data_IF_843696339947
#
_entry.id   IF_843696339947
#
_cell.length_a   1.000
_cell.length_b   1.000
_cell.length_c   1.000
_cell.angle_alpha   90.00
_cell.angle_beta   90.00
_cell.angle_gamma   90.00
#
_symmetry.space_group_name_H-M   'P 1'
#
loop_
_entity.id
_entity.type
_entity.pdbx_description
1 polymer ?
#
# COMPACT_ATOMS: atom_id res chain seq x y z
N UNK A 1 24.70 2.30 49.81
CA UNK A 1 25.05 1.49 49.38
C UNK A 1 25.50 0.42 48.20
N UNK A 2 26.64 -0.62 48.41
CA UNK A 2 26.85 -1.32 47.08
C UNK A 2 26.73 -2.81 47.73
N UNK A 3 26.65 -3.55 46.93
CA UNK A 3 26.89 -5.25 47.11
C UNK A 3 26.65 -5.90 45.67
N UNK A 4 27.91 -6.06 45.00
CA UNK A 4 28.62 -6.82 43.81
C UNK A 4 28.93 -8.16 44.06
N UNK A 5 28.77 -9.25 43.28
CA UNK A 5 29.03 -10.24 43.41
C UNK A 5 29.00 -10.64 42.13
N UNK A 6 29.15 -11.21 40.43
CA UNK A 6 30.36 -11.84 40.47
C UNK A 6 30.30 -13.36 41.06
N UNK A 7 31.14 -14.60 39.78
CA UNK A 7 31.37 -14.29 38.87
C UNK A 7 31.02 -15.74 38.17
N UNK A 8 31.87 -15.77 37.00
CA UNK A 8 32.14 -17.60 36.53
C UNK A 8 31.16 -18.23 35.63
N UNK A 9 31.53 -19.19 34.45
CA UNK A 9 32.40 -19.96 34.19
C UNK A 9 32.66 -19.22 32.82
N UNK A 10 33.13 -18.62 31.80
CA UNK A 10 34.02 -19.13 30.82
C UNK A 10 34.59 -20.61 30.03
N UNK A 11 35.01 -20.23 28.70
CA UNK A 11 35.36 -21.35 27.89
C UNK A 11 34.48 -21.39 26.69
N UNK A 12 35.29 -21.43 25.51
CA UNK A 12 36.34 -21.57 24.80
C UNK A 12 36.58 -23.25 24.04
N UNK A 13 37.10 -23.76 22.84
CA UNK A 13 37.07 -22.83 21.83
C UNK A 13 37.40 -23.99 20.70
N UNK A 14 37.53 -23.64 19.72
CA UNK A 14 37.60 -24.10 18.54
C UNK A 14 37.55 -25.68 17.85
N UNK A 15 37.81 -25.88 16.72
CA UNK A 15 38.41 -26.72 15.79
C UNK A 15 37.82 -26.82 14.22
N UNK A 16 38.41 -26.45 13.33
CA UNK A 16 38.55 -27.04 11.57
C UNK A 16 39.00 -27.45 11.00
N UNK A 17 39.05 -28.04 9.90
CA UNK A 17 39.08 -28.93 9.12
C UNK A 17 37.80 -29.36 7.94
N UNK A 18 38.14 -29.90 7.12
CA UNK A 18 39.33 -29.67 5.82
C UNK A 18 38.06 -30.19 4.32
N UNK A 19 39.36 -29.18 3.52
CA UNK A 19 38.52 -29.21 1.97
C UNK A 19 38.81 -30.91 1.57
N UNK A 20 37.99 -31.28 0.71
CA UNK A 20 38.02 -32.42 -0.02
C UNK A 20 37.40 -32.37 -1.62
N UNK A 21 38.21 -31.99 -2.38
CA UNK A 21 37.63 -32.11 -4.17
C UNK A 21 38.01 -33.14 -4.73
N UNK A 22 37.89 -34.18 -5.46
CA UNK A 22 37.92 -34.99 -6.68
C UNK A 22 37.30 -35.24 -7.43
N UNK A 23 37.46 -35.30 -8.65
CA UNK A 23 36.40 -34.88 -9.95
C UNK A 23 36.59 -36.57 -10.64
N UNK A 24 35.75 -37.06 -10.90
CA UNK A 24 35.00 -37.12 -12.67
C UNK A 24 35.66 -38.55 -13.55
N UNK A 25 34.76 -38.57 -14.05
CA UNK A 25 35.26 -40.20 -15.03
C UNK A 25 34.78 -41.31 -14.51
N UNK A 26 34.48 -42.33 -14.85
CA UNK A 26 33.99 -42.93 -16.38
C UNK A 26 32.37 -43.75 -16.07
N UNK A 27 32.38 -44.61 -16.70
CA UNK A 27 31.42 -44.95 -18.27
C UNK A 27 31.45 -46.43 -18.90
N UNK A 28 30.39 -46.83 -19.65
CA UNK A 28 29.24 -46.16 -20.14
C UNK A 28 28.38 -47.69 -21.20
N UNK A 29 27.43 -47.44 -21.44
CA UNK A 29 26.73 -48.41 -22.53
C UNK A 29 25.77 -47.48 -23.49
N UNK A 30 25.82 -47.66 -24.51
CA UNK A 30 25.04 -47.59 -25.62
C UNK A 30 24.10 -48.36 -26.19
N UNK A 31 22.84 -48.41 -26.85
CA UNK A 31 22.34 -49.30 -27.61
C UNK A 31 21.60 -48.24 -28.99
N UNK A 32 21.48 -48.99 -30.18
CA UNK A 32 21.36 -47.86 -31.60
C UNK A 32 19.16 -48.03 -31.24
N UNK A 33 18.80 -46.74 -31.90
CA UNK A 33 18.06 -46.75 -32.77
C UNK A 33 17.90 -45.99 -33.78
N UNK A 34 17.93 -45.51 -34.89
CA UNK A 34 17.46 -44.68 -36.12
C UNK A 34 17.61 -43.00 -35.70
N UNK A 35 17.74 -42.17 -36.23
CA UNK A 35 17.49 -40.71 -36.26
C UNK A 35 16.61 -40.63 -37.43
N UNK A 36 15.64 -39.74 -37.13
CA UNK A 36 14.54 -38.69 -38.31
C UNK A 36 15.31 -37.90 -38.77
N UNK A 37 15.39 -37.50 -39.95
CA UNK A 37 16.03 -36.11 -40.37
C UNK A 37 15.75 -34.81 -40.08
N UNK A 38 16.82 -33.88 -40.34
CA UNK A 38 16.91 -32.59 -39.50
C UNK A 38 15.22 -31.42 -39.97
N UNK A 39 13.91 -31.20 -39.72
CA UNK A 39 13.10 -30.25 -39.89
C UNK A 39 13.55 -29.03 -39.30
N UNK A 40 13.74 -28.39 -40.89
CA UNK A 40 13.79 -26.91 -40.88
C UNK A 40 13.25 -26.26 -40.05
N UNK A 41 12.21 -26.04 -38.73
CA UNK A 41 11.29 -25.36 -38.18
C UNK A 41 11.81 -23.98 -38.30
N UNK A 42 11.95 -22.85 -38.29
CA UNK A 42 12.22 -21.99 -38.35
C UNK A 42 11.22 -21.55 -37.87
N UNK A 43 10.13 -21.57 -36.84
CA UNK A 43 9.48 -21.00 -36.33
C UNK A 43 9.68 -19.67 -35.81
N UNK A 44 9.52 -18.39 -36.19
CA UNK A 44 9.74 -17.30 -35.56
C UNK A 44 8.99 -16.75 -34.64
N UNK A 45 9.59 -16.30 -33.62
CA UNK A 45 9.00 -16.04 -32.12
C UNK A 45 8.27 -15.25 -31.86
N UNK A 46 6.72 -16.08 -31.31
CA UNK A 46 5.44 -15.36 -31.34
C UNK A 46 5.66 -13.93 -30.99
N UNK A 47 5.68 -12.80 -31.54
CA UNK A 47 5.61 -11.22 -30.80
C UNK A 47 4.64 -11.34 -30.34
N UNK A 48 4.27 -11.78 -28.94
CA UNK A 48 3.36 -11.78 -27.99
C UNK A 48 3.14 -10.28 -27.40
N UNK A 49 2.37 -9.44 -28.47
CA UNK A 49 2.16 -8.11 -27.33
C UNK A 49 2.24 -8.21 -25.96
N UNK A 50 3.23 -7.38 -25.48
CA UNK A 50 3.10 -7.22 -23.89
C UNK A 50 1.44 -6.98 -23.46
N UNK A 51 1.32 -7.60 -22.26
CA UNK A 51 0.05 -7.50 -21.48
C UNK A 51 0.04 -6.24 -21.34
N UNK A 52 -1.33 -6.34 -20.98
CA UNK A 52 -2.08 -4.70 -21.69
C UNK A 52 -2.03 -4.14 -19.56
N UNK A 53 -1.12 -3.14 -19.41
CA UNK A 53 -1.28 -3.09 -18.06
C UNK A 53 -2.95 -2.01 -17.53
N UNK A 54 -2.66 -2.63 -16.19
CA UNK A 54 -4.43 -2.19 -15.83
C UNK A 54 -3.99 -1.10 -15.08
N UNK A 55 -5.01 0.00 -15.72
CA UNK A 55 -4.94 1.60 -14.94
C UNK A 55 -5.14 1.76 -13.75
N UNK A 56 -4.97 2.86 -12.89
CA UNK A 56 -6.03 3.36 -11.43
C UNK A 56 -7.45 3.27 -12.12
N UNK A 57 -7.64 4.06 -13.18
CA UNK A 57 -9.31 4.55 -13.44
C UNK A 57 -10.08 2.87 -13.74
N UNK A 58 -9.18 1.38 -14.13
CA UNK A 58 -9.86 0.24 -14.03
C UNK A 58 -10.24 -0.17 -12.52
N UNK A 59 -8.94 0.03 -12.19
CA UNK A 59 -8.86 -0.19 -10.56
C UNK A 59 -9.63 0.48 -9.49
N UNK A 60 -10.15 1.65 -9.86
CA UNK A 60 -10.86 2.57 -9.25
C UNK A 60 -12.81 1.68 -9.64
N UNK A 61 -13.08 1.31 -10.58
CA UNK A 61 -13.78 1.44 -11.12
C UNK A 61 -14.12 -0.23 -10.48
N UNK A 62 -13.25 -1.16 -10.69
CA UNK A 62 -13.60 -2.57 -10.22
C UNK A 62 -13.69 -2.26 -8.73
N UNK A 63 -13.21 -1.83 -7.85
CA UNK A 63 -13.36 -1.51 -6.45
C UNK A 63 -14.72 -1.37 -6.33
N UNK A 64 -15.21 0.12 -7.07
CA UNK A 64 -16.41 1.02 -7.01
C UNK A 64 -17.07 -0.49 -7.14
N UNK A 65 -17.81 -1.53 -8.15
CA UNK A 65 -18.10 -2.38 -8.54
C UNK A 65 -18.61 -3.83 -7.51
N UNK A 66 -17.55 -3.63 -6.42
CA UNK A 66 -16.63 -4.65 -5.69
C UNK A 66 -18.02 -4.02 -4.39
N UNK A 67 -17.64 -2.91 -3.85
CA UNK A 67 -18.69 -2.35 -2.95
C UNK A 67 -19.53 -2.11 -3.24
N UNK A 68 -20.30 -1.86 -4.15
CA UNK A 68 -21.65 -1.77 -4.79
C UNK A 68 -22.30 -3.11 -4.59
N UNK A 69 -21.55 -4.29 -4.99
CA UNK A 69 -22.09 -5.73 -4.89
C UNK A 69 -21.73 -5.94 -3.32
N UNK A 70 -21.42 -5.18 -2.58
CA UNK A 70 -21.23 -5.29 -0.96
C UNK A 70 -22.34 -4.46 -0.50
N UNK A 71 -23.75 -4.28 -1.60
CA UNK A 71 -24.30 -3.15 -0.40
C UNK A 71 -24.15 -1.32 -0.16
N UNK A 72 -22.90 -1.30 -0.39
CA UNK A 72 -22.50 0.17 -0.11
C UNK A 72 -22.54 1.27 -0.87
N UNK A 73 -23.01 2.90 -0.41
CA UNK A 73 -23.20 3.83 -1.24
C UNK A 73 -22.13 5.01 -1.53
N UNK A 74 -22.51 5.46 -2.69
CA UNK A 74 -21.36 5.94 -3.00
C UNK A 74 -21.99 7.44 -2.34
N UNK A 75 -20.67 8.15 -1.49
CA UNK A 75 -20.40 9.42 -0.53
C UNK A 75 -20.22 10.60 -1.60
N UNK A 76 -20.64 11.73 -1.56
CA UNK A 76 -20.12 12.84 -2.24
C UNK A 76 -18.53 13.19 -1.92
N UNK A 77 -17.77 13.20 -2.56
CA UNK A 77 -16.16 13.66 -2.76
C UNK A 77 -16.13 15.11 -2.74
N UNK A 78 -15.13 15.38 -2.36
CA UNK A 78 -14.48 17.01 -1.88
C UNK A 78 -13.61 17.34 -3.27
N UNK A 79 -13.58 18.92 -3.37
CA UNK A 79 -12.65 19.24 -4.13
C UNK A 79 -11.47 19.41 -3.71
N UNK A 80 -10.53 19.21 -4.68
CA UNK A 80 -8.97 18.96 -4.43
C UNK A 80 -8.15 20.30 -4.07
N UNK A 81 -8.93 21.27 -3.77
CA UNK A 81 -8.45 22.71 -3.85
C UNK A 81 -9.41 22.71 -2.79
N UNK A 82 -8.92 22.80 -1.33
CA UNK A 82 -9.70 22.67 -0.11
C UNK A 82 -10.25 23.84 -0.18
N UNK A 83 -9.21 25.06 0.15
CA UNK A 83 -9.74 26.42 0.14
C UNK A 83 -9.59 26.26 1.82
N UNK A 84 -8.65 25.34 2.48
CA UNK A 84 -8.08 25.85 4.18
C UNK A 84 -6.75 25.62 3.97
N UNK A 85 -6.13 26.27 4.32
CA UNK A 85 -4.41 26.89 4.77
C UNK A 85 -3.66 25.25 4.79
N UNK A 86 -4.51 24.72 5.51
CA UNK A 86 -3.69 23.33 5.71
C UNK A 86 -3.02 22.23 4.51
N UNK A 87 -2.62 21.85 4.73
CA UNK A 87 -1.78 21.26 3.74
C UNK A 87 -1.59 21.96 2.38
N UNK A 88 -1.36 23.39 2.45
CA UNK A 88 -1.26 24.71 1.46
C UNK A 88 -2.48 24.67 0.61
N UNK A 89 -4.00 24.61 0.83
CA UNK A 89 -4.84 24.52 0.45
C UNK A 89 -5.30 22.87 -0.59
N UNK A 90 -4.34 22.13 -0.51
CA UNK A 90 -4.73 20.99 -1.01
C UNK A 90 -5.54 19.93 -0.23
N UNK A 91 -6.71 19.29 -0.91
CA UNK A 91 -6.70 18.35 0.04
C UNK A 91 -6.26 16.73 0.43
N UNK A 92 -5.79 16.93 1.84
CA UNK A 92 -4.66 16.16 2.64
C UNK A 92 -5.05 14.25 1.84
N UNK A 93 -6.46 14.39 2.14
CA UNK A 93 -7.09 12.74 2.82
C UNK A 93 -8.20 12.68 2.40
N UNK A 94 -8.78 11.82 2.32
CA UNK A 94 -10.00 11.15 2.62
C UNK A 94 -11.28 11.95 3.78
N UNK A 95 -12.03 12.53 3.57
CA UNK A 95 -13.05 13.31 4.50
C UNK A 95 -14.06 12.42 5.69
N UNK A 96 -13.78 11.18 6.82
CA UNK A 96 -13.88 10.62 7.54
C UNK A 96 -15.54 11.84 7.77
N UNK A 97 -16.04 12.79 7.78
CA UNK A 97 -17.64 13.54 8.11
C UNK A 97 -18.19 12.95 6.79
N UNK A 98 -17.74 13.02 5.91
CA UNK A 98 -18.55 12.11 4.81
C UNK A 98 -18.92 10.08 4.55
N UNK A 99 -17.29 10.00 5.09
CA UNK A 99 -17.94 8.14 5.44
C UNK A 99 -19.12 8.21 6.63
N UNK A 100 -20.05 6.91 6.20
CA UNK A 100 -21.05 6.76 7.25
C UNK A 100 -22.10 5.61 7.31
N UNK A 101 -22.72 5.39 7.67
CA UNK A 101 -23.09 3.80 7.50
C UNK A 101 -23.64 2.93 6.35
N UNK A 102 -22.93 2.36 5.78
CA UNK A 102 -22.55 1.86 4.48
C UNK A 102 -22.13 2.95 3.26
N UNK A 103 -21.31 3.20 3.30
CA UNK A 103 -20.62 3.86 2.10
C UNK A 103 -19.19 3.72 1.62
N UNK A 104 -18.73 4.41 0.97
CA UNK A 104 -17.40 4.77 0.12
C UNK A 104 -17.17 6.26 -0.42
N UNK A 105 -15.99 5.89 -0.66
CA UNK A 105 -15.84 7.83 -1.38
C UNK A 105 -14.89 7.43 -2.53
N UNK A 106 -14.65 8.68 -3.29
CA UNK A 106 -13.67 8.62 -4.24
C UNK A 106 -13.00 9.60 -4.12
N UNK A 107 -11.83 10.35 -3.33
CA UNK A 107 -11.28 11.22 -2.90
C UNK A 107 -9.76 11.53 -3.82
N UNK A 108 -9.71 12.02 -4.55
CA UNK A 108 -8.55 12.85 -5.09
C UNK A 108 -7.93 13.34 -4.13
N UNK A 109 -6.18 13.06 -3.96
CA UNK A 109 -5.92 13.75 -2.51
C UNK A 109 -4.65 14.60 -3.24
N UNK A 110 -3.93 14.88 -2.26
CA UNK A 110 -2.38 15.66 -2.80
C UNK A 110 -1.60 16.01 -1.56
N UNK A 111 -0.70 15.48 -1.01
CA UNK A 111 -0.17 15.75 0.47
C UNK A 111 1.38 16.64 -0.04
N UNK A 112 1.61 17.47 0.18
CA UNK A 112 2.57 18.66 -0.11
C UNK A 112 4.15 18.56 0.43
N UNK A 113 3.71 17.69 2.12
CA UNK A 113 5.16 16.68 2.46
C UNK A 113 5.66 16.15 1.79
N UNK A 114 4.72 15.13 0.87
CA UNK A 114 5.50 13.96 -0.05
C UNK A 114 6.47 14.57 -0.85
N UNK A 115 6.40 15.62 -1.30
CA UNK A 115 7.85 15.62 -1.92
C UNK A 115 9.43 15.81 -1.20
N UNK A 116 9.49 15.89 -0.14
CA UNK A 116 10.34 15.19 0.32
C UNK A 116 10.64 13.45 0.87
N UNK A 117 9.45 13.06 0.05
CA UNK A 117 9.46 11.47 -0.42
C UNK A 117 9.09 11.19 -1.08
N UNK A 118 9.20 12.13 -2.40
CA UNK A 118 9.20 11.70 -3.56
C UNK A 118 10.08 10.90 -4.34
N UNK A 119 11.11 10.28 -4.15
CA UNK A 119 12.04 8.95 -4.50
C UNK A 119 11.55 7.51 -3.74
N UNK A 120 10.69 7.72 -3.08
CA UNK A 120 9.97 6.54 -2.35
C UNK A 120 8.90 5.75 -3.62
N UNK A 121 8.85 4.83 -3.36
CA UNK A 121 8.00 4.06 -4.32
C UNK A 121 6.29 4.08 -3.90
N UNK A 122 5.78 4.56 -4.75
CA UNK A 122 4.55 5.02 -4.40
C UNK A 122 3.58 6.19 -3.84
N UNK A 123 4.53 6.91 -3.64
CA UNK A 123 4.74 8.46 -3.60
C UNK A 123 4.36 9.31 -4.87
N UNK A 124 3.22 10.12 -4.76
CA UNK A 124 2.78 10.74 -6.17
C UNK A 124 2.33 11.99 -5.70
N UNK A 125 2.68 13.23 -6.20
CA UNK A 125 2.23 14.30 -6.01
C UNK A 125 0.33 14.48 -6.20
N UNK A 126 -0.50 13.10 -6.47
CA UNK A 126 -1.76 13.44 -6.64
C UNK A 126 -2.18 11.94 -6.69
N UNK A 127 -3.32 11.06 -5.90
CA UNK A 127 -3.52 9.70 -5.93
C UNK A 127 -5.23 9.66 -5.26
N UNK A 128 -5.37 8.80 -6.05
CA UNK A 128 -6.88 8.50 -5.28
C UNK A 128 -7.06 7.53 -4.18
N UNK A 129 -7.66 7.89 -2.93
CA UNK A 129 -8.31 7.26 -1.86
C UNK A 129 -9.62 6.77 -1.84
N UNK A 130 -9.62 5.40 -2.56
CA UNK A 130 -11.32 4.83 -1.87
C UNK A 130 -11.36 4.53 -0.63
N UNK A 131 -11.89 5.51 0.19
CA UNK A 131 -12.35 5.67 1.50
C UNK A 131 -13.33 4.62 2.24
N UNK A 132 -13.99 3.74 2.96
CA UNK A 132 -14.66 2.64 3.19
C UNK A 132 -15.27 2.87 4.78
N UNK A 133 -16.29 2.82 4.27
CA UNK A 133 -17.57 2.89 6.09
C UNK A 133 -18.56 1.59 6.12
N UNK A 134 -18.42 0.87 7.03
CA UNK A 134 -18.95 -0.33 7.70
C UNK A 134 -19.98 -0.29 8.83
N UNK A 135 -21.16 -0.18 8.65
CA UNK A 135 -22.38 -0.34 9.75
C UNK A 135 -24.01 -0.29 9.05
N UNK A 136 -24.71 -1.21 9.64
CA UNK A 136 -25.45 -1.20 10.79
C UNK A 136 -24.74 -2.42 11.38
N UNK A 137 -25.19 -2.11 12.65
CA UNK A 137 -24.77 -3.44 13.52
C UNK A 137 -25.54 -4.90 13.54
N UNK A 138 -26.48 -5.02 12.82
CA UNK A 138 -26.89 -6.04 11.95
C UNK A 138 -26.11 -6.38 10.54
N UNK A 139 -25.50 -6.15 10.46
CA UNK A 139 -24.69 -6.05 8.73
C UNK A 139 -23.14 -5.99 8.81
N UNK A 140 -22.37 -5.83 10.29
CA UNK A 140 -20.96 -5.64 10.38
C UNK A 140 -19.77 -6.57 10.35
N UNK A 141 -19.55 -6.40 8.72
CA UNK A 141 -18.44 -6.73 7.78
C UNK A 141 -17.48 -5.99 8.51
N UNK A 142 -16.27 -5.99 8.98
CA UNK A 142 -15.13 -5.45 8.90
C UNK A 142 -14.84 -4.43 7.82
N UNK A 143 -14.24 -3.45 7.62
CA UNK A 143 -13.83 -3.01 6.30
C UNK A 143 -12.43 -3.73 6.17
N UNK A 144 -11.32 -3.88 7.20
CA UNK A 144 -10.47 -4.93 7.08
C UNK A 144 -10.68 -5.97 6.15
N UNK A 145 -12.08 -7.16 6.52
CA UNK A 145 -12.53 -7.74 5.72
C UNK A 145 -13.17 -7.60 4.29
N UNK A 146 -13.59 -6.55 3.94
CA UNK A 146 -13.76 -5.86 2.58
C UNK A 146 -12.39 -5.45 1.68
N UNK A 147 -11.95 -5.17 2.46
CA UNK A 147 -10.10 -4.68 1.46
C UNK A 147 -9.18 -5.99 1.16
N UNK A 148 -9.30 -6.53 2.46
CA UNK A 148 -8.78 -7.77 2.24
C UNK A 148 -9.24 -8.78 1.52
N UNK A 149 -10.55 -9.17 1.11
CA UNK A 149 -11.42 -9.81 0.04
C UNK A 149 -11.17 -9.07 -1.20
N UNK A 150 -11.25 -7.91 -1.06
CA UNK A 150 -10.34 -7.37 -2.50
C UNK A 150 -9.49 -7.59 -3.15
N UNK A 151 -8.13 -7.29 -1.79
CA UNK A 151 -7.39 -7.69 -2.65
C UNK A 151 -6.31 -8.83 -3.01
N UNK A 152 -6.77 -10.26 -2.08
CA UNK A 152 -6.64 -11.19 -2.28
C UNK A 152 -7.83 -11.90 -3.23
N UNK A 153 -9.11 -11.67 -3.12
CA UNK A 153 -9.85 -12.54 -3.94
C UNK A 153 -10.70 -12.28 -5.00
N UNK A 154 -10.46 -10.26 -5.09
CA UNK A 154 -10.73 -9.76 -6.79
C UNK A 154 -10.03 -9.72 -7.34
N UNK A 155 -8.47 -8.70 -7.07
CA UNK A 155 -7.66 -8.54 -7.62
C UNK A 155 -6.54 -9.34 -7.57
N UNK A 156 -6.74 -10.47 -6.84
CA UNK A 156 -5.28 -11.81 -6.76
C UNK A 156 -4.00 -11.70 -6.42
N UNK A 157 -3.87 -10.68 -5.52
CA UNK A 157 -2.54 -10.75 -4.72
C UNK A 157 -2.25 -11.68 -4.07
N UNK A 158 -0.58 -11.86 -3.92
CA UNK A 158 -0.23 -13.15 -3.93
C UNK A 158 0.04 -12.91 -1.96
N UNK A 159 -0.88 -13.19 -1.23
CA UNK A 159 -0.47 -13.70 0.20
C UNK A 159 0.52 -13.25 0.66
N UNK A 160 2.29 -14.10 -0.23
CA UNK A 160 3.14 -14.65 0.44
C UNK A 160 3.97 -13.37 0.47
N UNK A 161 3.23 -12.22 -0.92
CA UNK A 161 3.94 -11.02 -0.79
C UNK A 161 3.40 -10.02 -0.08
N UNK A 162 1.86 -9.61 0.81
CA UNK A 162 1.32 -8.73 1.79
C UNK A 162 2.07 -8.66 3.09
N UNK A 163 2.06 -7.54 3.33
CA UNK A 163 2.64 -6.93 4.66
C UNK A 163 1.79 -6.55 5.53
N UNK A 164 2.28 -6.55 6.40
CA UNK A 164 1.35 -5.26 8.00
C UNK A 164 2.24 -4.44 8.52
N UNK A 165 2.51 -2.98 8.47
CA UNK A 165 2.80 -2.41 9.56
C UNK A 165 2.05 -1.64 10.31
N UNK A 166 2.84 -1.89 12.09
CA UNK A 166 1.57 -1.40 12.93
C UNK A 166 2.24 -1.17 14.35
N UNK A 167 1.69 -1.20 15.37
CA UNK A 167 1.75 -1.32 16.92
C UNK A 167 1.28 -2.71 17.59
N UNK A 168 1.90 -3.38 18.75
CA UNK A 168 1.35 -3.93 19.73
C UNK A 168 -0.44 -3.77 20.16
N UNK A 169 -0.58 -2.92 20.17
CA UNK A 169 -1.68 -2.30 20.43
C UNK A 169 -3.23 -3.06 19.12
N UNK A 170 -2.82 -3.36 18.15
CA UNK A 170 -3.06 -3.75 16.60
C UNK A 170 -3.49 -5.81 17.09
N UNK A 171 -2.97 -6.10 17.94
CA UNK A 171 -2.73 -7.83 18.19
C UNK A 171 -3.46 -8.62 18.34
N UNK A 172 -5.05 -7.95 18.89
CA UNK A 172 -6.49 -8.29 18.49
C UNK A 172 -7.36 -8.79 16.99
N UNK A 173 -6.40 -7.90 16.01
CA UNK A 173 -6.95 -8.35 14.52
C UNK A 173 -5.88 -9.43 14.09
N UNK A 174 -4.85 -9.44 14.70
CA UNK A 174 -3.91 -10.54 14.47
C UNK A 174 -4.77 -12.37 13.21
N UNK A 175 -5.79 -12.45 14.18
CA UNK A 175 -6.88 -13.40 14.09
C UNK A 175 -7.67 -13.49 12.96
N UNK A 176 -7.27 -11.94 12.48
CA UNK A 176 -8.49 -11.88 10.89
C UNK A 176 -7.25 -11.88 10.15
N UNK A 177 -6.35 -11.09 10.18
CA UNK A 177 -5.53 -11.16 9.24
C UNK A 177 -4.57 -12.63 8.48
N UNK A 178 -4.40 -13.26 9.64
CA UNK A 178 -4.14 -14.36 9.33
C UNK A 178 -5.25 -15.61 8.18
N UNK A 179 -6.65 -15.23 8.17
CA UNK A 179 -7.25 -15.45 7.77
C UNK A 179 -7.35 -15.35 6.19
N UNK A 180 -6.45 -14.37 5.70
CA UNK A 180 -6.01 -14.18 4.09
C UNK A 180 -4.69 -14.52 3.89
N UNK A 181 -3.91 -15.40 4.84
CA UNK A 181 -2.22 -15.51 4.75
C UNK A 181 -1.32 -14.77 5.02
N UNK A 182 -1.57 -13.74 6.12
CA UNK A 182 -0.70 -12.87 6.81
C UNK A 182 -0.52 -13.49 8.18
N UNK A 183 1.00 -14.50 7.91
CA UNK A 183 1.76 -14.57 9.44
C UNK A 183 1.87 -13.35 10.18
N UNK A 184 2.53 -13.88 11.39
CA UNK A 184 3.35 -12.89 12.20
C UNK A 184 5.05 -12.97 11.48
N UNK A 185 5.50 -13.68 10.67
CA UNK A 185 6.33 -13.05 10.21
C UNK A 185 6.07 -12.46 8.95
N UNK A 186 5.15 -11.54 9.01
CA UNK A 186 4.24 -10.51 7.23
C UNK A 186 4.77 -9.16 8.11
N UNK A 187 4.12 -9.60 9.63
CA UNK A 187 3.69 -8.34 10.44
C UNK A 187 4.81 -7.06 10.97
N UNK A 188 5.21 -6.52 10.69
CA UNK A 188 6.28 -5.39 11.54
C UNK A 188 5.62 -4.29 12.32
N UNK A 189 6.03 -4.38 13.59
CA UNK A 189 5.59 -3.90 14.83
C UNK A 189 6.45 -2.65 15.44
N UNK A 190 5.83 -1.73 14.78
CA UNK A 190 6.48 -0.25 15.31
C UNK A 190 6.53 -0.05 16.45
N UNK A 191 7.79 0.58 17.76
CA UNK A 191 7.40 1.21 19.43
C UNK A 191 5.67 1.95 19.46
N UNK A 192 4.71 1.63 19.68
CA UNK A 192 3.67 2.97 20.17
C UNK A 192 3.72 4.26 20.16
N UNK A 193 5.26 4.27 21.34
CA UNK A 193 5.85 6.24 21.37
C UNK A 193 6.35 6.52 20.10
N UNK A 194 7.24 6.29 19.33
CA UNK A 194 7.64 6.48 17.71
C UNK A 194 6.80 6.55 16.82
N UNK A 195 5.27 5.63 16.39
CA UNK A 195 3.94 5.70 16.03
C UNK A 195 3.54 6.99 16.35
N UNK A 196 3.09 7.34 16.94
CA UNK A 196 2.35 8.44 18.03
C UNK A 196 2.83 9.65 17.39
N UNK A 197 4.60 10.00 17.64
CA UNK A 197 5.32 10.57 17.41
C UNK A 197 5.16 11.02 15.67
N UNK A 198 5.34 9.86 14.81
CA UNK A 198 5.66 10.29 13.53
C UNK A 198 3.60 10.64 13.36
N UNK A 199 2.78 10.13 13.51
CA UNK A 199 1.82 10.77 13.05
C UNK A 199 1.12 10.02 12.07
N UNK A 200 1.95 9.78 11.05
CA UNK A 200 2.07 9.22 9.60
C UNK A 200 0.76 8.45 9.47
N UNK A 201 0.38 7.45 9.83
CA UNK A 201 -0.39 6.17 9.93
C UNK A 201 0.39 4.91 9.93
N UNK A 202 0.55 3.72 9.11
CA UNK A 202 1.19 2.60 9.83
C UNK A 202 1.45 1.77 11.35
N UNK A 203 0.55 2.53 11.97
CA UNK A 203 0.43 2.39 13.53
C UNK A 203 -0.59 3.48 14.36
N UNK A 204 -0.28 4.77 14.04
CA UNK A 204 -1.40 5.86 14.38
C UNK A 204 -1.51 6.71 13.38
N UNK A 205 -2.47 7.37 13.46
CA UNK A 205 -2.92 8.68 12.18
C UNK A 205 -3.47 9.47 12.95
N UNK A 206 -2.09 10.69 12.82
CA UNK A 206 -2.61 12.11 13.64
C UNK A 206 -1.50 13.16 12.55
N UNK A 207 -2.36 13.53 11.38
CA UNK A 207 -1.44 14.43 10.59
C UNK A 207 -1.30 15.91 11.14
N UNK A 208 -0.04 16.43 11.58
CA UNK A 208 0.33 17.69 12.32
C UNK A 208 -0.42 18.72 11.53
N UNK A 209 -1.28 19.54 12.47
CA UNK A 209 -2.22 20.93 11.83
C UNK A 209 -2.89 20.27 11.05
N UNK A 210 -3.45 19.21 10.92
CA UNK A 210 -4.76 18.39 10.13
C UNK A 210 -6.04 19.64 10.96
N UNK A 211 -7.05 20.19 10.79
CA UNK A 211 -8.11 21.00 10.78
C UNK A 211 -9.59 19.95 12.15
N UNK A 212 -9.37 18.79 11.71
CA UNK A 212 -9.96 18.03 12.56
C UNK A 212 -9.16 17.27 13.74
N UNK A 213 -8.13 17.70 13.37
CA UNK A 213 -7.12 17.04 14.76
C UNK A 213 -7.58 15.25 14.86
N UNK A 214 -7.51 14.38 13.86
CA UNK A 214 -8.01 13.12 14.21
C UNK A 214 -6.35 12.77 14.70
N UNK A 215 -6.90 11.53 15.44
CA UNK A 215 -5.81 10.95 16.10
C UNK A 215 -6.45 9.27 16.72
N UNK A 216 -5.97 8.91 15.59
CA UNK A 216 -6.86 7.17 15.63
C UNK A 216 -5.53 6.45 15.19
N UNK A 217 -5.40 5.36 16.60
CA UNK A 217 -4.41 4.29 15.86
C UNK A 217 -5.01 3.22 14.58
N UNK A 218 -3.82 2.91 13.96
CA UNK A 218 -3.92 1.92 12.66
C UNK A 218 -3.02 0.72 12.65
N UNK A 219 -3.16 0.43 11.22
CA UNK A 219 -2.60 -0.82 10.46
C UNK A 219 -2.33 -0.43 9.08
N UNK A 220 -1.58 -0.95 8.64
CA UNK A 220 -1.51 -0.54 7.03
C UNK A 220 -1.12 -1.94 6.28
N UNK A 221 -1.62 -2.23 5.58
CA UNK A 221 -1.49 -3.01 4.52
C UNK A 221 -0.90 -3.02 3.18
N UNK A 222 0.25 -3.59 2.93
CA UNK A 222 1.61 -3.27 2.24
C UNK A 222 1.53 -4.44 1.00
N UNK A 223 2.29 -4.19 0.35
CA UNK A 223 2.31 -5.03 -1.07
C UNK A 223 4.22 -4.73 -1.20
N UNK A 224 4.70 -6.02 -1.49
CA UNK A 224 5.82 -6.07 -1.96
C UNK A 224 6.22 -6.17 -3.40
N UNK A 225 6.54 -5.43 -4.24
CA UNK A 225 6.86 -5.52 -5.61
C UNK A 225 7.90 -7.01 -5.81
N UNK A 226 8.27 -7.49 -7.48
CA UNK A 226 9.18 -8.65 -7.36
C UNK A 226 10.44 -7.39 -7.56
N UNK A 227 10.45 -6.41 -8.14
CA UNK A 227 11.57 -5.24 -7.64
C UNK A 227 11.94 -5.18 -6.13
N UNK A 228 11.57 -5.86 -5.01
CA UNK A 228 11.71 -5.17 -3.64
C UNK A 228 11.36 -4.12 -3.20
N UNK A 229 11.05 -3.82 -3.77
CA UNK A 229 10.18 -2.15 -3.94
C UNK A 229 8.76 -2.55 -2.68
N UNK A 230 8.37 -1.96 -1.49
CA UNK A 230 7.44 -2.04 -1.23
C UNK A 230 6.07 -1.00 -1.05
N UNK A 231 4.90 -1.40 -1.18
CA UNK A 231 3.44 -0.28 -1.67
C UNK A 231 2.96 -0.15 -0.23
N UNK A 232 2.47 0.62 0.68
CA UNK A 232 1.50 0.61 1.26
C UNK A 232 0.23 0.73 0.37
N UNK A 233 -0.73 -0.44 0.29
CA UNK A 233 -1.74 -0.47 -0.19
C UNK A 233 -3.40 0.21 0.60
N UNK A 234 -3.31 0.11 1.51
CA UNK A 234 -4.43 0.51 2.64
C UNK A 234 -4.00 0.96 3.96
N UNK A 235 -4.95 1.44 4.64
CA UNK A 235 -4.27 1.92 5.83
C UNK A 235 -5.83 1.69 6.48
N UNK A 236 -5.97 1.01 7.51
CA UNK A 236 -7.10 0.47 8.26
C UNK A 236 -7.08 1.03 9.58
N UNK A 237 -8.15 2.36 9.75
CA UNK A 237 -7.92 3.14 11.40
C UNK A 237 -8.70 2.33 12.06
N UNK A 238 -8.82 2.28 13.51
CA UNK A 238 -9.26 1.19 14.50
C UNK A 238 -9.55 2.13 15.64
N UNK A 239 -10.63 2.32 16.37
CA UNK A 239 -11.32 3.14 17.47
C UNK A 239 -10.41 2.35 18.92
N UNK A 240 -11.26 2.59 19.95
CA UNK A 240 -10.89 1.75 21.21
C UNK A 240 -10.90 0.60 21.57
N UNK A 241 -10.22 -0.27 20.32
CA UNK A 241 -10.22 -2.01 20.61
C UNK A 241 -11.61 -1.96 20.19
N UNK A 242 -12.51 -1.57 19.56
CA UNK A 242 -13.57 -1.81 18.64
C UNK A 242 -13.20 -2.59 17.32
N UNK A 243 -14.27 -3.08 16.44
CA UNK A 243 -13.84 -4.15 15.05
C UNK A 243 -13.56 -2.93 14.10
N UNK A 244 -12.67 -2.63 13.25
CA UNK A 244 -12.28 -1.85 12.42
C UNK A 244 -13.56 -1.42 11.48
N UNK A 245 -14.06 -0.50 11.65
CA UNK A 245 -15.36 0.12 10.47
C UNK A 245 -15.02 0.82 9.44
N UNK A 246 -13.63 1.41 9.09
CA UNK A 246 -13.30 2.18 8.49
C UNK A 246 -12.10 1.73 8.04
N UNK A 247 -11.45 1.95 6.45
CA UNK A 247 -10.64 2.40 5.84
C UNK A 247 -10.83 2.96 4.38
N UNK A 248 -9.27 2.98 3.81
CA UNK A 248 -9.31 3.25 2.66
C UNK A 248 -7.95 2.78 1.45
N UNK A 249 -8.13 2.58 0.48
CA UNK A 249 -7.35 2.12 -0.38
C UNK A 249 -6.66 2.72 -1.21
N UNK A 250 -4.99 2.99 -2.10
CA UNK A 250 -4.73 3.77 -2.99
C UNK A 250 -4.37 3.42 -3.67
N UNK A 251 -5.52 4.12 -5.00
CA UNK A 251 -5.90 3.67 -6.50
C UNK A 251 -4.59 3.01 -7.15
N UNK A 252 -3.94 3.84 -7.07
CA UNK A 252 -2.65 3.95 -7.88
C UNK A 252 -1.76 2.93 -7.63
N UNK A 253 -1.81 3.02 -6.15
CA UNK A 253 -0.91 1.67 -5.69
C UNK A 253 -1.19 0.40 -5.44
N UNK A 254 -2.76 0.38 -6.04
CA UNK A 254 -3.51 -1.06 -5.80
C UNK A 254 -2.56 -1.40 -7.56
N UNK A 255 -2.76 0.00 -8.05
CA UNK A 255 -2.63 -0.81 -9.72
C UNK A 255 -1.42 -1.12 -10.01
N UNK A 256 -0.36 -0.07 -9.19
CA UNK A 256 0.95 -0.56 -9.60
C UNK A 256 1.35 -1.99 -8.91
N UNK A 257 0.93 -2.47 -8.11
CA UNK A 257 0.87 -3.93 -7.21
C UNK A 257 0.29 -4.94 -8.25
N UNK A 258 -0.83 -4.73 -8.84
CA UNK A 258 -1.76 -5.34 -10.43
C UNK A 258 -0.46 -5.87 -11.68
N UNK A 259 -0.03 -4.23 -11.52
CA UNK A 259 1.14 -4.52 -12.27
C UNK A 259 2.56 -4.68 -12.49
N UNK A 260 2.88 -5.15 -11.40
CA UNK A 260 4.38 -5.19 -10.71
C UNK A 260 5.45 -4.68 -10.69
N UNK A 261 4.81 -3.01 -11.27
CA UNK A 261 5.40 -1.70 -11.72
C UNK A 261 5.43 -0.71 -10.64
N UNK A 262 6.47 0.42 -11.02
CA UNK A 262 5.92 1.29 -9.80
C UNK A 262 6.29 2.38 -10.62
N UNK A 263 4.77 3.57 -10.70
CA UNK A 263 4.95 4.70 -10.99
C UNK A 263 5.69 5.82 -10.57
N UNK A 264 6.40 6.62 -10.97
CA UNK A 264 7.44 7.85 -10.31
C UNK A 264 6.49 8.86 -9.85
N UNK A 265 7.38 9.61 -8.88
CA UNK A 265 6.29 10.75 -8.93
C UNK A 265 6.11 11.72 -10.12
N UNK A 266 7.12 11.73 -10.94
CA UNK A 266 7.61 12.58 -11.93
C UNK A 266 6.62 12.24 -13.26
N UNK A 267 6.45 10.66 -13.77
CA UNK A 267 5.10 10.41 -14.26
C UNK A 267 3.84 10.93 -14.33
N UNK A 268 4.08 10.79 -12.87
CA UNK A 268 2.23 11.36 -12.43
C UNK A 268 2.22 13.10 -12.33
N UNK A 269 3.58 14.10 -12.11
CA UNK A 269 3.06 15.51 -12.86
C UNK A 269 2.14 15.77 -13.64
N UNK A 270 2.01 15.60 -14.52
CA UNK A 270 0.89 16.02 -15.27
C UNK A 270 -0.49 15.76 -14.79
N UNK A 271 -0.52 14.31 -14.42
CA UNK A 271 -2.13 14.11 -13.96
C UNK A 271 -1.93 15.30 -12.55
N UNK A 272 -1.38 15.46 -11.88
CA UNK A 272 -1.27 16.47 -10.56
C UNK A 272 -1.92 18.00 -11.23
N UNK A 273 -1.18 18.21 -11.56
CA UNK A 273 -1.23 19.45 -12.56
C UNK A 273 -3.05 19.33 -12.80
N UNK A 274 -3.74 18.53 -14.32
CA UNK A 274 -4.61 18.46 -14.54
C UNK A 274 -5.82 18.44 -13.54
N UNK A 275 -5.26 17.83 -12.64
CA UNK A 275 -6.23 17.34 -11.54
C UNK A 275 -6.79 18.87 -10.69
N UNK A 276 -5.45 19.82 -10.19
CA UNK A 276 -6.15 20.93 -9.72
C UNK A 276 -5.99 22.15 -10.56
N UNK A 277 -6.20 22.13 -11.59
CA UNK A 277 -6.24 22.61 -12.63
C UNK A 277 -7.67 22.99 -12.85
N UNK A 278 -8.66 21.39 -13.48
CA UNK A 278 -9.61 20.85 -13.37
C UNK A 278 -10.31 21.47 -11.85
N UNK A 279 -10.02 20.72 -10.81
CA UNK A 279 -10.26 21.12 -9.20
C UNK A 279 -10.53 23.09 -9.28
N UNK A 280 -9.69 23.87 -9.73
CA UNK A 280 -9.81 25.49 -9.85
C UNK A 280 -10.86 25.93 -10.52
N UNK A 281 -10.91 25.02 -11.74
CA UNK A 281 -12.41 25.62 -12.87
C UNK A 281 -13.56 24.97 -12.16
N UNK A 282 -13.42 24.54 -11.40
CA UNK A 282 -14.96 23.81 -11.11
C UNK A 282 -15.33 24.54 -9.78
N UNK A 283 -14.26 25.12 -8.92
CA UNK A 283 -14.81 26.00 -7.69
C UNK A 283 -14.68 27.65 -8.15
N UNK A 284 -14.05 27.79 -9.27
CA UNK A 284 -13.09 29.26 -8.53
C UNK A 284 -12.48 29.61 -8.15
N UNK A 285 -11.91 28.95 -7.59
CA UNK A 285 -10.71 29.12 -6.49
C UNK A 285 -9.54 29.67 -7.05
N UNK A 286 -8.24 30.38 -6.43
CA UNK A 286 -7.15 30.11 -7.34
C UNK A 286 -6.17 29.18 -6.81
N UNK A 287 -5.21 28.90 -7.57
CA UNK A 287 -4.21 27.85 -7.25
C UNK A 287 -3.66 27.82 -6.07
N UNK A 288 -3.87 26.66 -5.00
CA UNK A 288 -3.11 26.68 -3.39
C UNK A 288 -1.97 26.95 -3.56
N UNK A 289 -1.54 27.12 -2.50
CA UNK A 289 0.24 27.21 -2.00
C UNK A 289 0.90 26.00 -2.72
N UNK A 290 0.24 24.73 -2.33
CA UNK A 290 0.62 23.63 -2.10
C UNK A 290 0.91 23.16 -3.56
N UNK A 291 0.44 23.68 -4.48
CA UNK A 291 0.41 23.59 -6.40
C UNK A 291 1.72 23.86 -6.26
N UNK A 292 2.56 24.72 -5.68
CA UNK A 292 3.33 25.45 -6.00
C UNK A 292 4.69 24.74 -5.39
N UNK A 293 4.54 24.19 -4.10
CA UNK A 293 4.88 23.77 -3.47
C UNK A 293 5.11 21.83 -4.07
N UNK A 294 4.42 21.31 -4.11
CA UNK A 294 4.58 19.54 -5.40
C UNK A 294 5.09 19.64 -7.09
N UNK A 295 5.17 21.55 -7.24
CA UNK A 295 5.65 21.23 -8.64
C UNK A 295 7.02 21.72 -8.62
N UNK A 296 7.50 22.05 -7.10
CA UNK A 296 9.17 23.13 -6.87
C UNK A 296 9.16 24.34 -7.84
N UNK A 297 7.74 24.92 -7.66
CA UNK A 297 8.34 26.10 -8.13
C UNK A 297 8.05 27.28 -7.17
N UNK A 298 7.98 28.14 -7.63
CA UNK A 298 7.66 29.84 -6.61
C UNK A 298 5.96 29.93 -7.05
N UNK A 299 5.76 30.47 -5.74
CA UNK A 299 3.98 30.97 -5.65
C UNK A 299 4.50 32.73 -6.20
N UNK A 300 3.63 33.19 -7.47
CA UNK A 300 3.72 34.24 -8.23
C UNK A 300 3.42 35.16 -7.46
#
# INVERSE_FOLDING_TARGET
>A
MATSRRQFITGTAGIGLGAVAVAAVAACTQEDTAAPAPSTSTSAPATTKPPKLITAAETQAEFEGYLQQKGLTEAPTQPLVSGIEFNGGLRYDDDPSTLTNANYMKQVAARAEDVEKKDNPGTLPVFTIMGVSTTTPEQAVAATDLVMTYLTGTVGLDPDRLRVTTTDHSSQFFPQLDRYGISSSQITLRPWEQAVKDGSGSGFFAPAGHPGSPAVPSFSIEYMLSSGARLELAEIPYGDGTVPTAGGIGVERVSMARNDLVTTWADSLPAFKTAVEDSVAATGAARPAGYYTILEQKQP
#
